data_IF_121946854903
#
_entry.id   IF_121946854903
#
_cell.length_a   1.000
_cell.length_b   1.000
_cell.length_c   1.000
_cell.angle_alpha   90.00
_cell.angle_beta   90.00
_cell.angle_gamma   90.00
#
_symmetry.space_group_name_H-M   'P 1'
#
loop_
_entity.id
_entity.type
_entity.pdbx_description
1 polymer ?
#
# COMPACT_ATOMS: atom_id res chain seq x y z
N UNK A 1 -8.71 1.27 14.44
CA UNK A 1 -9.05 0.40 14.10
C UNK A 1 -10.01 0.52 12.56
N UNK A 2 -9.38 1.08 11.25
CA UNK A 2 -10.28 1.39 10.39
C UNK A 2 -9.09 0.70 9.16
N UNK A 3 -9.76 -0.71 9.05
CA UNK A 3 -9.69 -1.82 8.28
C UNK A 3 -9.96 -1.02 6.84
N UNK A 4 -8.97 -0.75 6.06
CA UNK A 4 -9.55 0.12 5.01
C UNK A 4 -9.50 -1.25 3.76
N UNK A 5 -11.13 -1.77 3.39
CA UNK A 5 -11.38 -3.00 2.84
C UNK A 5 -10.66 -2.43 1.16
N UNK A 6 -9.69 -3.56 1.21
CA UNK A 6 -9.13 -3.57 -0.16
C UNK A 6 -10.60 -4.35 -0.95
N UNK A 7 -11.58 -3.66 -1.87
CA UNK A 7 -12.93 -4.09 -2.63
C UNK A 7 -12.23 -4.49 -3.44
N UNK A 8 -12.11 -6.50 -2.82
CA UNK A 8 -11.50 -7.46 -3.95
C UNK A 8 -12.85 -8.15 -4.46
N UNK A 9 -13.31 -7.61 -5.96
CA UNK A 9 -14.48 -8.45 -6.49
C UNK A 9 -13.44 -10.00 -6.91
N UNK A 10 -13.72 -10.47 -6.72
CA UNK A 10 -13.48 -11.80 -7.33
C UNK A 10 -14.00 -11.95 -8.77
N UNK A 11 -12.68 -11.70 -9.76
CA UNK A 11 -13.11 -12.69 -10.76
C UNK A 11 -12.76 -13.62 -11.11
N UNK A 12 -13.36 -14.79 -11.24
CA UNK A 12 -13.28 -16.31 -11.28
C UNK A 12 -13.29 -16.63 -13.01
N UNK A 13 -11.53 -17.01 -12.96
CA UNK A 13 -11.40 -17.74 -14.19
C UNK A 13 -10.52 -18.84 -13.51
N UNK A 14 -10.55 -20.43 -14.08
CA UNK A 14 -9.98 -21.34 -14.09
C UNK A 14 -8.60 -21.21 -13.27
N UNK A 15 -8.46 -21.72 -11.95
CA UNK A 15 -7.20 -22.48 -11.58
C UNK A 15 -6.16 -21.46 -10.59
N UNK A 16 -6.70 -20.01 -10.98
CA UNK A 16 -5.86 -19.37 -9.85
C UNK A 16 -6.11 -17.74 -9.56
N UNK A 17 -6.97 -17.39 -8.45
CA UNK A 17 -8.19 -16.36 -8.53
C UNK A 17 -7.35 -15.90 -7.79
N UNK A 18 -7.20 -14.86 -9.13
CA UNK A 18 -6.56 -13.08 -9.10
C UNK A 18 -7.83 -11.92 -8.32
N UNK A 19 -7.16 -11.83 -7.21
CA UNK A 19 -7.79 -10.84 -5.97
C UNK A 19 -7.63 -9.29 -6.39
N UNK A 20 -8.62 -8.81 -7.49
CA UNK A 20 -8.59 -7.58 -7.89
C UNK A 20 -8.68 -6.75 -7.34
N UNK A 21 -7.28 -6.00 -6.09
CA UNK A 21 -7.34 -5.20 -6.01
C UNK A 21 -8.04 -3.59 -6.31
N UNK A 22 -9.22 -2.63 -5.89
CA UNK A 22 -9.79 -1.76 -6.49
C UNK A 22 -9.55 -0.70 -5.43
N UNK A 23 -9.18 0.67 -6.14
CA UNK A 23 -8.91 2.05 -5.22
C UNK A 23 -10.31 2.56 -4.68
N UNK A 24 -10.31 2.61 -3.06
CA UNK A 24 -11.00 2.97 -2.34
C UNK A 24 -11.50 4.00 -2.63
N UNK A 25 -10.87 5.14 -3.24
CA UNK A 25 -11.54 6.30 -3.67
C UNK A 25 -12.26 6.61 -5.09
N UNK A 26 -11.67 5.46 -6.02
CA UNK A 26 -12.15 5.72 -7.32
C UNK A 26 -12.56 4.28 -8.04
N UNK A 27 -12.68 3.55 -7.48
CA UNK A 27 -12.64 1.95 -8.23
C UNK A 27 -11.44 1.49 -9.27
N UNK A 28 -10.86 2.21 -9.09
CA UNK A 28 -9.64 2.39 -10.38
C UNK A 28 -8.42 0.94 -10.03
N UNK A 29 -8.35 -0.09 -10.83
CA UNK A 29 -7.64 -1.50 -10.55
C UNK A 29 -6.04 -1.38 -11.32
N UNK A 30 -6.02 -0.24 -11.43
CA UNK A 30 -4.31 -0.21 -11.45
C UNK A 30 -3.35 0.67 -10.76
N UNK A 31 -2.50 0.39 -10.50
CA UNK A 31 -1.31 1.64 -9.31
C UNK A 31 -0.25 0.94 -9.62
N UNK A 32 0.67 2.41 -9.18
CA UNK A 32 2.30 2.57 -9.22
C UNK A 32 2.62 2.28 -8.58
N UNK A 33 3.64 1.41 -8.30
CA UNK A 33 4.65 1.38 -7.18
C UNK A 33 5.71 2.50 -7.07
N UNK A 34 5.48 3.17 -5.73
CA UNK A 34 6.64 4.27 -5.30
C UNK A 34 7.82 3.79 -4.23
N UNK A 35 8.25 4.71 -3.88
CA UNK A 35 8.91 4.74 -2.59
C UNK A 35 8.60 6.09 -1.75
N UNK A 36 8.50 5.45 -0.81
CA UNK A 36 8.82 6.83 0.02
C UNK A 36 9.55 6.66 1.01
N UNK A 37 10.35 7.96 1.69
CA UNK A 37 11.25 8.08 1.94
C UNK A 37 10.44 8.77 3.74
N UNK A 38 10.98 7.54 4.51
CA UNK A 38 10.37 7.71 6.03
C UNK A 38 11.89 8.34 6.91
N UNK A 39 11.54 8.77 7.99
CA UNK A 39 12.66 9.12 9.32
C UNK A 39 12.29 8.68 10.18
N UNK A 40 12.45 7.48 10.68
CA UNK A 40 12.21 6.33 11.73
C UNK A 40 13.40 7.28 13.21
N UNK A 41 12.98 7.56 14.01
CA UNK A 41 13.18 7.28 15.65
C UNK A 41 14.09 6.38 16.03
N UNK A 42 15.07 6.59 16.98
CA UNK A 42 15.91 5.76 17.01
C UNK A 42 15.61 5.26 18.01
N UNK A 43 14.68 4.70 18.57
CA UNK A 43 13.61 3.40 19.21
C UNK A 43 13.44 2.46 17.45
N UNK A 44 12.44 3.15 16.75
CA UNK A 44 12.57 2.31 15.93
C UNK A 44 13.62 1.81 14.81
N UNK A 45 14.49 2.48 14.84
CA UNK A 45 16.11 2.10 14.06
C UNK A 45 17.03 1.15 14.87
N UNK A 46 17.15 0.18 13.84
CA UNK A 46 18.35 -1.28 14.20
C UNK A 46 19.45 -0.75 14.98
N UNK A 47 19.80 0.43 14.21
CA UNK A 47 21.35 1.10 14.90
C UNK A 47 21.14 2.10 16.03
N UNK A 48 20.07 2.14 16.83
CA UNK A 48 19.39 3.14 17.61
C UNK A 48 19.52 4.78 17.84
N UNK A 49 19.90 4.83 16.11
CA UNK A 49 20.06 6.39 15.75
C UNK A 49 18.93 6.49 14.89
N UNK A 50 18.67 7.96 14.42
CA UNK A 50 17.70 8.79 13.52
C UNK A 50 18.07 7.99 12.36
N UNK A 51 17.33 7.29 11.78
CA UNK A 51 17.54 6.67 10.08
C UNK A 51 16.51 7.04 9.07
N UNK A 52 17.10 7.42 8.02
CA UNK A 52 16.40 7.37 7.10
C UNK A 52 15.86 6.10 5.82
N UNK A 53 14.33 5.48 5.85
CA UNK A 53 14.30 4.34 5.14
C UNK A 53 13.42 4.46 4.14
N UNK A 54 13.53 3.84 3.13
CA UNK A 54 12.72 3.63 1.98
C UNK A 54 11.21 2.58 2.34
N UNK A 55 10.33 2.95 2.09
CA UNK A 55 9.13 2.13 2.92
C UNK A 55 8.37 2.04 1.09
N UNK A 56 8.20 0.92 0.93
CA UNK A 56 7.35 0.50 -0.98
C UNK A 56 5.69 1.11 -0.45
N UNK A 57 5.25 2.14 -1.21
CA UNK A 57 3.53 1.76 -1.50
C UNK A 57 3.12 1.95 -2.81
N UNK A 58 1.77 1.33 -2.73
CA UNK A 58 1.46 1.78 -4.00
C UNK A 58 0.20 2.91 -4.25
N UNK A 59 0.35 3.33 -5.51
CA UNK A 59 -0.54 4.34 -6.05
C UNK A 59 -1.39 4.19 -6.65
N UNK A 60 -2.45 5.18 -6.78
CA UNK A 60 -3.21 5.14 -8.10
C UNK A 60 -3.26 5.78 -8.86
N UNK A 61 -3.45 4.77 -9.78
CA UNK A 61 -2.69 5.51 -11.18
C UNK A 61 -3.66 6.71 -11.57
N UNK A 62 -5.14 6.85 -11.31
CA UNK A 62 -6.13 7.32 -12.15
C UNK A 62 -6.14 9.06 -10.89
N UNK A 63 -6.22 8.72 -9.33
CA UNK A 63 -6.76 9.88 -9.10
C UNK A 63 -5.31 9.75 -7.73
N UNK A 64 -4.42 9.37 -7.61
CA UNK A 64 -3.32 9.48 -6.75
C UNK A 64 -3.35 8.95 -5.54
N UNK A 65 -4.56 8.31 -5.14
CA UNK A 65 -4.62 8.07 -3.83
C UNK A 65 -3.80 6.94 -3.17
N UNK A 66 -2.65 7.25 -2.37
CA UNK A 66 -1.77 6.15 -1.95
C UNK A 66 -2.39 5.05 -0.71
N UNK A 67 -2.32 3.58 -1.11
CA UNK A 67 -2.57 3.00 -0.13
C UNK A 67 -1.23 2.60 0.39
N UNK A 68 -1.49 2.99 1.93
CA UNK A 68 -0.70 2.81 2.70
C UNK A 68 -0.73 1.78 3.73
N UNK A 69 -0.65 0.38 3.50
CA UNK A 69 -0.57 -0.46 5.10
C UNK A 69 0.83 -0.28 6.11
N UNK A 70 1.61 0.70 6.33
CA UNK A 70 2.16 0.93 7.30
C UNK A 70 1.14 1.07 8.63
N UNK A 71 1.09 -0.25 9.34
CA UNK A 71 0.73 -0.83 10.44
C UNK A 71 1.98 0.20 11.58
N UNK A 72 1.70 0.87 11.98
CA UNK A 72 2.38 1.04 13.13
C UNK A 72 2.56 -0.23 14.03
#
# INVERSE_FOLDING_TARGET
MADIPLIGKKEENSNNTLNIVQCPKCQYKYFETLHLIQIISELMSKSGKKEMIMVPVFRCGKCGFILNETKE
#
